data_IF_914516596297
#
_entry.id   IF_914516596297
#
_cell.length_a   1.000
_cell.length_b   1.000
_cell.length_c   1.000
_cell.angle_alpha   90.00
_cell.angle_beta   90.00
_cell.angle_gamma   90.00
#
_symmetry.space_group_name_H-M   'P 1'
#
loop_
_entity.id
_entity.type
_entity.pdbx_description
1 polymer ?
#
# COMPACT_ATOMS: atom_id res chain seq x y z
N UNK A 1 -28.35 -37.93 -34.02
CA UNK A 1 -29.63 -37.46 -34.61
C UNK A 1 -29.84 -36.54 -34.76
N UNK A 2 -30.04 -35.25 -35.51
CA UNK A 2 -30.34 -33.87 -35.75
C UNK A 2 -29.84 -32.90 -33.91
N UNK A 3 -28.56 -32.30 -34.14
CA UNK A 3 -28.66 -31.19 -35.64
C UNK A 3 -29.76 -29.54 -35.29
N UNK A 4 -29.08 -28.27 -35.06
CA UNK A 4 -29.48 -27.23 -35.55
C UNK A 4 -28.59 -25.94 -34.67
N UNK A 5 -27.68 -26.18 -35.50
CA UNK A 5 -26.63 -24.88 -35.51
C UNK A 5 -28.05 -23.21 -36.26
N UNK A 6 -27.56 -22.53 -35.60
CA UNK A 6 -28.20 -21.01 -36.12
C UNK A 6 -27.15 -19.89 -35.74
N UNK A 7 -26.77 -19.61 -36.65
CA UNK A 7 -26.02 -18.30 -37.22
C UNK A 7 -26.96 -17.17 -37.61
N UNK A 8 -27.01 -16.15 -37.66
CA UNK A 8 -27.42 -14.91 -37.82
C UNK A 8 -27.49 -13.84 -37.17
N UNK A 9 -27.67 -12.48 -37.01
CA UNK A 9 -26.98 -11.73 -38.12
C UNK A 9 -26.45 -10.26 -37.22
N UNK A 10 -25.58 -9.80 -38.02
CA UNK A 10 -25.10 -8.27 -37.66
C UNK A 10 -26.06 -7.41 -37.78
N UNK A 11 -25.95 -6.54 -36.99
CA UNK A 11 -26.52 -4.77 -37.07
C UNK A 11 -25.67 -3.56 -36.80
N UNK A 12 -24.63 -3.06 -37.86
CA UNK A 12 -23.73 -2.25 -37.52
C UNK A 12 -24.72 -1.04 -37.51
N UNK A 13 -24.33 0.21 -35.81
CA UNK A 13 -25.34 1.34 -35.78
C UNK A 13 -24.06 2.08 -35.91
N UNK A 14 -23.38 2.87 -36.96
CA UNK A 14 -22.63 4.01 -36.69
C UNK A 14 -23.34 5.51 -36.54
N UNK A 15 -23.50 5.70 -35.23
CA UNK A 15 -24.06 7.54 -35.18
C UNK A 15 -23.18 8.09 -34.92
N UNK A 16 -22.88 8.88 -35.44
CA UNK A 16 -21.96 10.30 -35.58
C UNK A 16 -22.73 11.59 -35.50
N UNK A 17 -23.02 11.98 -34.43
CA UNK A 17 -23.48 13.39 -33.92
C UNK A 17 -22.08 13.99 -33.49
N UNK A 18 -21.51 14.91 -34.50
CA UNK A 18 -21.19 15.96 -34.25
C UNK A 18 -21.56 17.36 -33.90
N UNK A 19 -22.04 17.66 -33.19
CA UNK A 19 -22.12 19.84 -33.04
C UNK A 19 -21.39 20.49 -31.60
N UNK A 20 -20.10 21.06 -32.15
CA UNK A 20 -20.13 21.83 -32.48
C UNK A 20 -19.73 23.33 -31.21
N UNK A 21 -18.13 23.09 -30.44
CA UNK A 21 -17.74 24.30 -29.68
C UNK A 21 -18.20 25.43 -30.35
N UNK A 22 -18.77 26.62 -29.25
CA UNK A 22 -18.95 27.88 -29.12
C UNK A 22 -18.38 28.60 -28.45
N UNK A 23 -17.27 29.03 -28.67
CA UNK A 23 -16.41 30.21 -28.15
C UNK A 23 -16.99 31.06 -28.44
N UNK A 24 -17.63 31.86 -27.17
CA UNK A 24 -17.56 33.21 -27.28
C UNK A 24 -16.97 34.44 -26.36
N UNK A 25 -16.37 35.00 -26.97
CA UNK A 25 -15.26 35.95 -26.89
C UNK A 25 -16.09 37.16 -26.39
N UNK A 26 -15.76 37.90 -25.41
CA UNK A 26 -16.24 39.50 -25.08
C UNK A 26 -16.28 39.62 -24.26
N UNK A 27 -15.51 41.10 -23.09
CA UNK A 27 -14.45 42.07 -23.27
C UNK A 27 -13.73 42.63 -22.32
N UNK A 28 -12.63 43.19 -22.92
CA UNK A 28 -11.76 44.22 -22.61
C UNK A 28 -11.59 44.55 -20.65
N UNK A 29 -10.31 45.18 -20.25
CA UNK A 29 -9.23 45.86 -20.93
C UNK A 29 -8.16 45.63 -19.85
N UNK A 30 -7.20 46.25 -20.15
CA UNK A 30 -6.19 47.35 -19.74
C UNK A 30 -5.61 47.49 -18.39
N UNK A 31 -4.56 47.12 -17.80
CA UNK A 31 -3.35 47.93 -18.62
C UNK A 31 -2.32 48.11 -17.54
N UNK A 32 -1.33 47.24 -17.89
CA UNK A 32 0.38 47.99 -18.43
C UNK A 32 1.04 48.16 -17.00
N UNK A 33 2.32 47.59 -16.95
CA UNK A 33 3.52 47.38 -16.26
C UNK A 33 3.85 49.18 -17.39
N UNK A 34 5.36 49.69 -16.29
CA UNK A 34 6.04 50.24 -16.85
C UNK A 34 7.45 49.57 -16.42
N UNK A 35 8.82 49.76 -17.23
CA UNK A 35 9.86 49.05 -16.77
C UNK A 35 11.02 50.50 -16.92
N UNK A 36 11.79 50.32 -16.10
CA UNK A 36 13.29 50.84 -15.87
C UNK A 36 13.26 52.40 -15.83
N UNK A 37 14.05 53.09 -14.61
CA UNK A 37 15.88 53.08 -14.99
C UNK A 37 16.37 53.28 -13.50
N UNK A 38 17.94 53.43 -13.51
CA UNK A 38 18.45 53.19 -12.79
C UNK A 38 19.39 54.65 -11.90
N UNK A 39 20.35 54.84 -10.94
CA UNK A 39 21.18 55.28 -10.70
C UNK A 39 20.46 55.81 -9.41
N UNK A 40 21.40 56.34 -7.97
CA UNK A 40 22.67 56.14 -7.75
C UNK A 40 23.20 55.55 -6.42
N UNK A 41 24.29 55.63 -6.24
CA UNK A 41 25.39 54.96 -5.53
C UNK A 41 25.16 55.91 -4.18
N UNK A 42 24.90 55.01 -3.07
CA UNK A 42 25.54 55.63 -1.81
C UNK A 42 26.60 54.80 -1.07
N UNK A 43 27.81 55.11 -0.65
CA UNK A 43 28.34 53.77 0.28
C UNK A 43 28.00 54.27 2.05
N UNK A 44 27.58 52.84 2.35
CA UNK A 44 27.59 53.04 4.21
C UNK A 44 28.18 51.48 4.31
N UNK A 45 29.03 51.35 5.04
CA UNK A 45 29.87 50.82 5.61
C UNK A 45 29.17 49.62 6.30
N UNK A 46 28.48 48.65 6.35
CA UNK A 46 27.71 47.23 7.05
C UNK A 46 28.35 47.57 8.63
N UNK A 47 27.66 47.76 9.44
CA UNK A 47 27.76 47.21 10.89
C UNK A 47 28.23 45.94 11.01
N UNK A 48 29.42 45.30 11.76
CA UNK A 48 29.62 44.00 12.39
C UNK A 48 28.50 43.22 12.22
N UNK A 49 28.74 42.07 11.40
CA UNK A 49 27.89 40.98 12.07
C UNK A 49 28.00 40.55 13.61
N UNK A 50 27.45 40.23 14.31
CA UNK A 50 27.13 39.33 15.25
C UNK A 50 27.21 38.30 15.00
N UNK A 51 27.92 36.93 15.65
CA UNK A 51 27.99 35.72 15.00
C UNK A 51 26.89 35.12 15.68
N UNK A 52 25.71 34.68 14.83
CA UNK A 52 24.93 33.83 15.43
C UNK A 52 25.51 32.48 15.61
N UNK A 53 25.08 32.36 16.90
CA UNK A 53 25.55 30.89 17.66
C UNK A 53 24.70 30.06 16.98
N UNK A 54 24.98 28.92 15.89
CA UNK A 54 24.21 28.23 15.39
C UNK A 54 22.96 27.37 16.21
N UNK A 55 21.77 27.79 16.40
CA UNK A 55 20.58 26.87 17.07
C UNK A 55 20.80 25.18 17.14
N UNK A 56 20.99 24.67 18.11
CA UNK A 56 21.49 23.31 18.63
C UNK A 56 20.69 22.68 17.28
N UNK A 57 20.65 21.86 16.39
CA UNK A 57 19.48 21.08 15.81
C UNK A 57 19.48 20.38 16.33
N UNK A 58 17.90 20.32 16.86
CA UNK A 58 17.49 18.74 17.80
C UNK A 58 17.21 17.98 16.96
N UNK A 59 18.39 17.10 17.25
CA UNK A 59 18.50 15.75 16.57
C UNK A 59 17.00 14.78 16.08
N UNK A 60 16.93 14.92 14.78
CA UNK A 60 15.74 13.80 14.12
C UNK A 60 16.16 12.46 14.94
N UNK A 61 14.55 11.86 15.81
CA UNK A 61 15.04 10.87 16.02
C UNK A 61 15.59 9.58 15.57
N UNK A 62 16.30 8.94 15.66
CA UNK A 62 17.22 7.70 15.21
C UNK A 62 15.68 6.82 14.84
N UNK A 63 16.04 6.75 13.46
CA UNK A 63 15.34 5.65 13.46
C UNK A 63 15.49 4.11 13.55
N UNK A 64 15.36 3.25 14.75
CA UNK A 64 15.38 2.25 14.88
C UNK A 64 14.98 1.08 13.53
N UNK A 65 15.97 0.72 12.95
CA UNK A 65 15.81 -0.17 12.57
C UNK A 65 14.72 -1.21 13.17
N UNK A 66 13.98 -1.92 12.01
CA UNK A 66 13.16 -3.59 12.74
C UNK A 66 13.89 -4.48 13.06
N UNK A 67 13.89 -4.85 14.44
CA UNK A 67 14.54 -6.26 14.46
C UNK A 67 13.62 -7.46 15.10
N UNK A 68 13.44 -8.36 13.91
CA UNK A 68 12.21 -9.74 14.26
C UNK A 68 12.98 -10.32 15.84
N UNK A 69 14.16 -10.15 16.01
CA UNK A 69 14.42 -10.87 17.26
C UNK A 69 13.90 -10.26 18.59
N UNK A 70 13.31 -9.02 18.51
CA UNK A 70 12.15 -8.75 19.77
C UNK A 70 11.09 -9.23 19.21
N UNK A 71 10.36 -9.53 18.49
CA UNK A 71 9.01 -10.30 18.58
C UNK A 71 9.22 -11.56 19.53
N UNK A 72 8.38 -12.14 19.93
CA UNK A 72 8.17 -13.67 20.77
C UNK A 72 7.94 -14.53 19.43
N UNK A 73 9.01 -16.07 19.07
CA UNK A 73 8.45 -16.97 18.52
C UNK A 73 7.15 -17.70 18.96
N UNK A 74 6.47 -17.79 18.16
CA UNK A 74 4.88 -18.79 18.12
C UNK A 74 5.22 -20.08 17.34
N UNK A 75 4.62 -20.90 18.34
CA UNK A 75 4.82 -22.58 18.40
C UNK A 75 3.49 -23.00 18.09
N UNK A 76 2.28 -21.79 18.36
CA UNK A 76 0.89 -22.04 17.62
C UNK A 76 0.21 -22.79 16.79
N UNK A 77 -0.40 -24.06 16.56
CA UNK A 77 -0.76 -24.97 15.09
C UNK A 77 -0.94 -23.17 14.17
N UNK A 78 -0.03 -23.25 12.70
CA UNK A 78 -0.93 -22.64 12.14
C UNK A 78 -2.27 -22.66 11.39
N UNK A 79 -2.61 -24.24 11.03
CA UNK A 79 -3.56 -24.71 10.16
C UNK A 79 -3.02 -24.67 9.01
N UNK A 80 -3.73 -24.89 7.96
CA UNK A 80 -4.01 -24.84 6.40
C UNK A 80 -3.44 -23.56 5.92
N UNK A 81 -2.51 -23.59 4.92
CA UNK A 81 -2.18 -22.75 4.22
C UNK A 81 -3.58 -21.79 3.21
N UNK A 82 -3.56 -20.66 3.66
CA UNK A 82 -2.49 -19.31 3.67
C UNK A 82 -2.60 -19.19 5.20
N UNK A 83 -2.61 -19.86 6.44
CA UNK A 83 -2.59 -19.86 7.73
C UNK A 83 -3.54 -18.45 8.16
N UNK A 84 -4.82 -18.39 7.14
CA UNK A 84 -5.43 -17.28 7.55
C UNK A 84 -6.79 -18.16 7.67
N UNK A 85 -7.99 -18.24 8.80
CA UNK A 85 -9.55 -18.42 8.98
C UNK A 85 -10.05 -16.86 8.80
N UNK A 86 -10.66 -16.99 7.79
CA UNK A 86 -11.98 -15.61 7.78
C UNK A 86 -12.97 -15.68 8.68
N UNK A 87 -13.81 -14.45 9.12
CA UNK A 87 -15.00 -14.67 10.02
C UNK A 87 -15.38 -15.25 9.40
N UNK A 88 -16.69 -15.50 9.94
CA UNK A 88 -18.15 -15.89 9.37
C UNK A 88 -18.86 -15.37 8.64
N UNK A 89 -19.07 -16.16 7.35
CA UNK A 89 -19.62 -15.54 6.32
C UNK A 89 -18.79 -14.53 4.90
N UNK A 90 -17.54 -14.33 5.76
CA UNK A 90 -16.62 -13.87 4.29
C UNK A 90 -15.79 -14.69 4.01
N UNK A 91 -15.04 -14.57 2.56
CA UNK A 91 -14.16 -15.72 1.60
C UNK A 91 -13.70 -15.39 1.03
N UNK A 92 -12.32 -15.40 0.84
CA UNK A 92 -11.38 -15.45 -0.26
C UNK A 92 -11.77 -15.10 -1.67
N UNK A 93 -11.71 -14.24 -2.69
CA UNK A 93 -11.64 -14.54 -4.35
C UNK A 93 -10.47 -15.05 -5.00
N UNK A 94 -11.74 -15.75 -5.93
CA UNK A 94 -10.26 -16.85 -6.93
C UNK A 94 -10.76 -18.15 -5.74
N UNK A 95 -9.23 -19.17 -6.27
CA UNK A 95 -8.68 -19.99 -5.68
C UNK A 95 -7.71 -20.12 -5.32
N UNK A 96 -7.36 -20.71 -4.27
CA UNK A 96 -6.28 -21.00 -3.38
C UNK A 96 -5.05 -20.91 -4.44
N UNK A 97 -5.01 -22.21 -5.61
CA UNK A 97 -3.91 -22.58 -5.81
C UNK A 97 -3.41 -21.63 -6.90
N UNK A 98 -4.18 -21.13 -7.88
CA UNK A 98 -4.06 -19.65 -9.18
C UNK A 98 -3.59 -18.51 -8.14
N UNK A 99 -4.07 -18.47 -7.11
CA UNK A 99 -3.59 -16.82 -6.16
C UNK A 99 -2.22 -17.44 -5.33
N UNK A 100 -1.54 -18.87 -5.50
CA UNK A 100 -0.72 -19.11 -4.64
C UNK A 100 0.52 -18.65 -5.21
N UNK A 101 1.65 -18.19 -5.43
CA UNK A 101 3.09 -18.28 -5.77
C UNK A 101 4.08 -19.08 -4.68
N UNK A 102 4.52 -19.85 -5.27
CA UNK A 102 5.66 -20.54 -4.51
C UNK A 102 6.53 -19.73 -4.39
N UNK A 103 7.53 -19.08 -5.05
CA UNK A 103 8.54 -18.35 -4.93
C UNK A 103 7.97 -16.63 -5.56
N UNK A 104 7.59 -15.62 -4.48
CA UNK A 104 7.94 -14.08 -4.90
C UNK A 104 8.59 -12.94 -4.10
N UNK A 105 8.86 -12.08 -4.41
CA UNK A 105 9.31 -11.24 -3.48
C UNK A 105 8.77 -10.20 -3.13
N UNK A 106 7.56 -9.74 -1.99
CA UNK A 106 6.60 -8.48 -1.63
C UNK A 106 7.46 -8.00 -0.47
N UNK A 107 7.20 -6.38 -0.35
CA UNK A 107 7.30 -5.39 0.99
C UNK A 107 6.25 -5.91 1.71
N UNK A 108 7.17 -5.62 3.11
CA UNK A 108 6.17 -5.24 3.86
C UNK A 108 6.60 -4.17 4.92
N UNK A 109 5.54 -3.10 5.23
CA UNK A 109 6.05 -1.93 6.03
C UNK A 109 5.98 -2.15 6.96
N UNK A 110 7.13 -2.35 7.97
CA UNK A 110 7.20 -2.50 9.37
C UNK A 110 7.02 -1.28 10.52
N UNK A 111 6.56 -0.40 10.00
CA UNK A 111 6.63 1.08 10.78
C UNK A 111 7.26 2.03 10.72
N UNK A 112 8.44 1.40 10.49
CA UNK A 112 10.02 2.21 9.97
C UNK A 112 10.99 2.01 8.60
N UNK A 113 10.50 0.70 7.93
CA UNK A 113 11.18 0.71 6.66
C UNK A 113 9.90 -0.47 5.63
N UNK A 114 10.46 -0.34 4.34
CA UNK A 114 9.85 -1.82 3.89
C UNK A 114 11.21 -2.79 3.97
N UNK A 115 10.48 -3.91 4.11
CA UNK A 115 11.36 -4.92 4.38
C UNK A 115 11.17 -5.87 2.65
N UNK A 116 11.66 -5.80 2.32
CA UNK A 116 11.33 -6.94 1.04
C UNK A 116 11.78 -8.30 1.28
N UNK A 117 10.49 -9.27 1.65
CA UNK A 117 10.54 -10.61 1.93
C UNK A 117 10.69 -11.86 0.83
N UNK A 118 11.39 -12.62 0.27
CA UNK A 118 11.12 -13.54 -0.85
C UNK A 118 10.55 -14.64 0.11
N UNK A 119 9.93 -15.66 -0.55
CA UNK A 119 9.14 -16.83 -0.54
C UNK A 119 7.66 -17.01 -1.16
N UNK A 120 7.35 -18.29 -0.68
CA UNK A 120 5.63 -18.11 -0.94
C UNK A 120 4.75 -17.65 -0.20
N UNK A 121 3.60 -16.99 -1.36
CA UNK A 121 2.90 -15.84 -1.21
C UNK A 121 1.42 -16.06 -1.88
N UNK A 122 0.26 -15.41 -1.02
CA UNK A 122 -1.12 -15.80 -1.69
C UNK A 122 -1.59 -14.21 -1.14
N UNK A 123 -2.28 -14.09 -2.14
CA UNK A 123 -2.64 -12.83 -2.25
C UNK A 123 -4.61 -13.12 -2.65
N UNK A 124 -5.28 -12.48 -2.26
CA UNK A 124 -6.86 -12.40 -2.83
C UNK A 124 -7.95 -10.97 -2.61
N UNK A 125 -8.64 -10.82 -2.95
CA UNK A 125 -9.92 -9.86 -2.39
C UNK A 125 -10.59 -10.54 -1.06
N UNK A 126 -10.97 -9.59 -0.33
CA UNK A 126 -11.88 -10.12 0.75
C UNK A 126 -13.29 -9.78 0.50
N UNK A 127 -14.16 -10.95 0.45
CA UNK A 127 -15.33 -10.53 0.15
C UNK A 127 -16.71 -10.94 0.86
N UNK A 128 -17.50 -10.02 1.24
CA UNK A 128 -18.78 -10.60 1.87
C UNK A 128 -19.49 -11.77 1.15
N UNK A 129 -19.86 -12.97 1.49
CA UNK A 129 -20.00 -14.20 0.74
C UNK A 129 -21.89 -14.29 0.76
N UNK A 130 -22.27 -15.01 0.07
CA UNK A 130 -23.83 -14.87 -0.46
C UNK A 130 -24.63 -14.77 0.85
N UNK A 131 -25.88 -13.74 1.32
CA UNK A 131 -26.43 -13.42 2.45
C UNK A 131 -25.41 -12.51 3.31
N UNK A 132 -24.16 -12.73 3.44
CA UNK A 132 -23.96 -11.49 4.20
C UNK A 132 -23.88 -10.07 3.77
N UNK A 133 -23.68 -9.45 5.02
CA UNK A 133 -23.78 -7.97 4.30
C UNK A 133 -22.11 -7.50 4.98
N UNK A 134 -20.93 -6.86 4.04
CA UNK A 134 -19.97 -6.48 4.42
C UNK A 134 -19.89 -5.50 5.39
N UNK A 135 -19.20 -5.72 6.57
CA UNK A 135 -18.80 -4.68 7.80
C UNK A 135 -17.02 -4.50 7.52
N UNK A 136 -16.60 -3.75 7.08
CA UNK A 136 -15.23 -3.53 7.70
C UNK A 136 -14.48 -3.76 8.88
N UNK A 137 -15.27 -3.33 9.73
CA UNK A 137 -14.98 -3.46 11.22
C UNK A 137 -15.25 -5.27 11.68
N UNK A 138 -16.38 -5.65 11.17
CA UNK A 138 -16.32 -7.15 11.38
C UNK A 138 -15.21 -7.93 11.12
N UNK A 139 -15.54 -7.65 9.53
CA UNK A 139 -14.12 -8.22 8.79
C UNK A 139 -12.46 -8.37 9.81
N UNK A 140 -12.45 -6.78 10.08
CA UNK A 140 -10.66 -6.19 10.69
C UNK A 140 -10.93 -7.16 11.74
N UNK A 141 -11.82 -7.07 12.76
CA UNK A 141 -11.62 -7.71 14.24
C UNK A 141 -11.66 -9.10 13.81
N UNK A 142 -12.33 -9.35 13.22
CA UNK A 142 -12.05 -11.05 13.29
C UNK A 142 -11.38 -11.42 12.63
N UNK A 143 -10.24 -11.10 11.77
CA UNK A 143 -8.82 -10.77 11.14
C UNK A 143 -8.01 -10.71 12.16
N UNK A 144 -7.99 -9.85 12.90
CA UNK A 144 -7.17 -9.47 14.36
C UNK A 144 -7.10 -10.35 15.42
N UNK A 145 -8.32 -11.26 15.80
CA UNK A 145 -8.22 -12.27 16.56
C UNK A 145 -8.11 -13.29 16.04
N UNK A 146 -8.26 -13.85 14.49
CA UNK A 146 -7.57 -14.99 14.15
C UNK A 146 -6.18 -15.08 14.42
N UNK A 147 -5.62 -14.15 13.66
CA UNK A 147 -3.86 -13.61 13.72
C UNK A 147 -3.05 -13.94 15.23
N UNK A 148 -4.08 -12.90 16.09
CA UNK A 148 -3.72 -12.91 16.95
C UNK A 148 -3.91 -14.50 18.26
N UNK A 149 -4.79 -15.33 17.73
CA UNK A 149 -4.92 -16.53 17.53
C UNK A 149 -3.55 -17.46 17.09
N UNK A 150 -2.87 -17.24 16.63
CA UNK A 150 -1.81 -17.81 15.79
C UNK A 150 -0.17 -17.39 16.74
N UNK A 151 -0.35 -16.19 17.51
CA UNK A 151 0.50 -15.72 17.98
C UNK A 151 0.88 -14.48 17.20
N UNK A 152 0.23 -13.96 16.24
CA UNK A 152 0.96 -12.69 15.09
C UNK A 152 0.89 -12.00 16.21
N UNK A 153 2.23 -10.57 15.80
CA UNK A 153 1.81 -9.57 16.19
C UNK A 153 1.67 -8.28 15.51
N UNK A 154 1.06 -7.12 15.83
CA UNK A 154 0.90 -6.20 14.77
C UNK A 154 1.78 -5.27 14.70
N UNK A 155 2.19 -5.17 13.62
CA UNK A 155 3.32 -3.90 13.27
C UNK A 155 3.02 -2.48 13.26
N UNK A 156 1.86 -2.38 12.68
CA UNK A 156 1.27 -1.10 11.92
C UNK A 156 0.19 -1.64 11.70
N UNK A 157 -0.73 -0.04 12.07
CA UNK A 157 -2.63 -0.04 11.55
C UNK A 157 -2.65 0.50 10.41
N UNK A 158 -1.50 1.27 9.86
CA UNK A 158 -1.38 2.34 8.38
C UNK A 158 -0.54 1.60 7.39
N UNK A 159 -0.50 2.03 6.27
CA UNK A 159 0.56 2.06 5.53
C UNK A 159 1.57 2.78 5.64
N UNK A 160 2.65 3.09 4.84
CA UNK A 160 3.81 4.31 4.86
C UNK A 160 2.58 5.54 4.58
N UNK A 161 3.93 6.76 5.16
CA UNK A 161 3.47 8.28 4.54
C UNK A 161 3.77 8.32 3.27
N UNK A 162 3.28 9.60 2.64
CA UNK A 162 3.82 9.46 0.69
C UNK A 162 5.08 9.91 0.72
N UNK A 163 6.13 10.71 1.47
CA UNK A 163 7.55 10.89 1.45
C UNK A 163 8.17 9.15 0.91
N UNK A 164 7.61 8.44 2.31
CA UNK A 164 8.56 6.82 2.06
C UNK A 164 7.51 6.83 0.81
N UNK A 165 6.54 6.42 0.05
CA UNK A 165 6.06 6.11 -1.20
C UNK A 165 6.60 6.90 -2.23
N UNK A 166 7.09 7.82 -2.48
CA UNK A 166 7.41 8.45 -3.20
C UNK A 166 9.25 8.27 -3.51
N UNK A 167 9.89 8.24 -2.42
CA UNK A 167 11.22 7.36 -2.33
C UNK A 167 11.34 5.85 -2.80
N UNK A 168 10.37 5.09 -2.82
CA UNK A 168 10.28 3.36 -3.04
C UNK A 168 9.22 2.85 -4.42
N UNK A 169 8.88 4.49 -5.33
CA UNK A 169 7.81 4.50 -6.41
C UNK A 169 8.32 3.26 -7.15
N UNK A 170 9.32 3.48 -7.56
CA UNK A 170 9.90 3.02 -8.83
C UNK A 170 10.13 1.42 -8.47
N UNK A 171 10.62 0.91 -7.19
CA UNK A 171 10.34 -0.73 -6.71
C UNK A 171 9.18 -1.05 -6.15
N UNK A 172 8.22 -0.63 -5.73
CA UNK A 172 6.79 -0.76 -5.60
C UNK A 172 5.59 -1.28 -6.96
N UNK A 173 6.45 -0.32 -8.00
CA UNK A 173 5.35 -0.40 -9.36
C UNK A 173 5.16 -1.70 -9.62
N UNK A 174 6.23 -2.59 -9.67
CA UNK A 174 6.39 -3.74 -10.78
C UNK A 174 6.17 -5.01 -9.45
N UNK A 175 5.78 -4.88 -8.10
CA UNK A 175 5.57 -5.28 -7.81
C UNK A 175 3.64 -5.06 -7.50
N UNK A 176 2.92 -3.94 -7.58
CA UNK A 176 2.03 -3.60 -7.44
C UNK A 176 1.08 -4.03 -8.84
N UNK A 177 1.78 -3.99 -9.81
CA UNK A 177 1.49 -4.54 -11.13
C UNK A 177 1.19 -6.59 -10.89
N UNK A 178 1.93 -6.67 -10.52
CA UNK A 178 1.96 -8.09 -10.29
C UNK A 178 0.93 -8.84 -9.17
N UNK A 179 0.86 -7.99 -7.88
CA UNK A 179 -0.20 -8.10 -6.93
C UNK A 179 -1.33 -7.14 -6.52
N UNK A 180 -2.08 -7.21 -7.80
CA UNK A 180 -2.85 -6.23 -8.30
C UNK A 180 -4.20 -6.25 -6.81
N UNK A 181 -4.42 -7.56 -6.07
CA UNK A 181 -5.81 -7.44 -5.40
C UNK A 181 -5.62 -6.29 -3.86
N UNK A 182 -4.17 -6.45 -3.58
CA UNK A 182 -3.68 -6.07 -2.38
C UNK A 182 -3.23 -4.15 -2.66
N UNK A 183 -3.17 -4.10 -3.53
CA UNK A 183 -2.60 -2.63 -4.62
C UNK A 183 -2.79 -1.64 -3.70
N UNK A 184 -4.44 -1.80 -2.80
CA UNK A 184 -4.79 -0.27 -2.65
C UNK A 184 -3.84 -0.25 -1.01
N UNK A 185 -3.39 -1.51 -0.38
CA UNK A 185 -2.62 -1.42 0.70
C UNK A 185 -1.03 -1.06 0.78
N UNK A 186 -0.76 -0.67 -0.41
CA UNK A 186 0.54 0.11 -0.77
C UNK A 186 0.83 1.30 -1.28
N UNK A 187 -0.74 2.33 -1.45
CA UNK A 187 -0.55 3.81 -1.60
C UNK A 187 -0.21 4.10 -0.02
N UNK A 188 0.05 5.58 -0.29
CA UNK A 188 0.22 6.01 1.69
C UNK A 188 -0.91 6.44 2.10
N UNK A 189 -0.93 6.86 3.30
CA UNK A 189 -2.13 7.14 4.32
C UNK A 189 -2.83 6.14 4.06
N UNK A 190 -2.72 4.92 4.13
CA UNK A 190 -4.35 3.76 3.71
C UNK A 190 -4.21 2.80 5.05
N UNK A 191 -5.55 2.96 5.17
CA UNK A 191 -5.70 1.52 6.55
C UNK A 191 -5.22 0.11 6.17
N UNK A 192 -3.62 -0.04 5.59
CA UNK A 192 -3.70 -1.34 5.60
C UNK A 192 -2.64 -1.53 6.84
N UNK A 193 -3.15 -2.51 7.09
CA UNK A 193 -2.45 -3.69 8.47
C UNK A 193 -1.52 -4.59 8.46
N UNK A 194 -0.21 -4.48 8.79
CA UNK A 194 1.10 -5.62 8.67
C UNK A 194 1.28 -6.19 10.13
N UNK A 195 0.70 -8.00 9.70
CA UNK A 195 1.17 -8.45 10.73
C UNK A 195 2.44 -9.51 10.31
N UNK A 196 3.18 -10.03 11.71
CA UNK A 196 3.97 -10.85 11.87
C UNK A 196 3.98 -11.53 12.61
N UNK A 197 4.06 -13.70 12.55
CA UNK A 197 4.09 -14.11 13.08
C UNK A 197 5.54 -14.95 13.40
N UNK A 198 6.26 -15.08 14.06
CA UNK A 198 8.00 -15.48 13.69
C UNK A 198 7.47 -16.85 14.24
N UNK A 199 8.40 -17.55 13.76
CA UNK A 199 8.12 -19.32 13.83
C UNK A 199 10.37 -19.34 14.16
N UNK A 200 10.46 -20.36 14.70
CA UNK A 200 12.15 -20.91 14.79
C UNK A 200 12.71 -20.66 13.78
N UNK A 201 12.31 -21.21 12.72
CA UNK A 201 13.12 -21.25 11.38
C UNK A 201 12.22 -19.95 10.01
N UNK A 202 11.27 -19.37 10.36
CA UNK A 202 10.84 -18.51 9.17
C UNK A 202 9.66 -17.21 10.00
N UNK A 203 9.79 -16.79 8.96
CA UNK A 203 8.41 -15.66 9.28
C UNK A 203 6.72 -15.68 8.70
N UNK A 204 6.11 -15.79 8.83
CA UNK A 204 4.73 -15.05 8.36
C UNK A 204 4.21 -13.64 8.48
N UNK A 205 4.37 -13.07 7.22
CA UNK A 205 3.95 -11.76 7.26
C UNK A 205 2.46 -11.85 6.49
N UNK A 206 1.86 -11.06 7.22
CA UNK A 206 0.03 -10.48 6.84
C UNK A 206 -0.13 -9.55 6.69
N UNK A 207 -0.32 -8.83 5.21
CA UNK A 207 -0.99 -7.49 5.29
C UNK A 207 -2.41 -7.45 4.81
N UNK A 208 -3.52 -6.46 5.90
CA UNK A 208 -4.98 -7.08 5.53
C UNK A 208 -5.14 -5.13 5.05
N UNK A 209 -5.65 -5.02 3.69
CA UNK A 209 -6.54 -3.69 3.79
C UNK A 209 -7.65 -4.06 3.82
N UNK A 210 -8.43 -3.20 4.30
CA UNK A 210 -10.15 -3.04 4.35
C UNK A 210 -10.76 -1.84 3.90
N UNK A 211 -11.51 -0.83 3.26
CA UNK A 211 -11.74 -0.27 3.14
C UNK A 211 -13.78 -0.11 3.39
N UNK A 212 -14.69 0.67 3.11
CA UNK A 212 -16.13 -0.24 3.36
C UNK A 212 -16.80 -1.08 2.50
N UNK A 213 -16.24 -0.84 1.16
CA UNK A 213 -16.62 -2.14 0.03
C UNK A 213 -16.01 -3.21 -0.42
N UNK A 214 -14.93 -3.05 0.11
CA UNK A 214 -13.67 -4.44 0.06
C UNK A 214 -12.80 -4.68 0.78
N UNK A 215 -12.02 -5.89 0.82
CA UNK A 215 -10.91 -5.81 1.57
C UNK A 215 -9.93 -6.46 0.47
N UNK A 216 -8.74 -6.62 1.18
CA UNK A 216 -7.66 -7.71 0.64
C UNK A 216 -6.30 -8.15 1.56
N UNK A 217 -5.85 -8.95 1.00
CA UNK A 217 -4.95 -9.95 2.14
C UNK A 217 -3.52 -10.26 1.08
N UNK A 218 -2.45 -10.22 1.73
CA UNK A 218 -1.32 -10.58 1.28
C UNK A 218 -0.80 -11.27 2.18
N UNK A 219 -0.46 -12.47 1.77
CA UNK A 219 0.50 -13.52 3.06
C UNK A 219 1.33 -13.61 2.05
N UNK A 220 2.70 -13.80 2.78
CA UNK A 220 4.05 -14.79 2.94
C UNK A 220 4.62 -15.26 3.49
N UNK A 221 4.95 -16.58 3.18
CA UNK A 221 6.02 -17.44 4.02
C UNK A 221 7.46 -17.03 3.72
N UNK A 222 8.56 -16.86 4.35
CA UNK A 222 9.59 -16.68 4.23
C UNK A 222 11.09 -16.81 4.99
N UNK A 223 12.16 -17.08 5.10
CA UNK A 223 13.07 -16.75 5.84
C UNK A 223 12.52 -15.81 6.73
N UNK A 224 13.68 -15.89 8.14
CA UNK A 224 13.44 -14.89 9.46
C UNK A 224 14.82 -13.93 8.18
N UNK A 225 13.95 -12.75 8.44
CA UNK A 225 15.01 -11.55 7.99
C UNK A 225 16.23 -11.52 8.82
N UNK A 226 17.32 -11.16 7.97
CA UNK A 226 18.63 -10.60 8.65
C UNK A 226 18.48 -9.57 10.06
N UNK A 227 18.71 -9.86 11.17
CA UNK A 227 18.90 -8.61 12.15
C UNK A 227 19.88 -7.59 11.93
N UNK A 228 19.40 -6.72 12.19
CA UNK A 228 19.80 -5.40 11.77
C UNK A 228 21.65 -5.53 12.37
N UNK A 229 22.77 -5.24 11.76
CA UNK A 229 24.15 -5.25 12.41
C UNK A 229 23.82 -4.05 13.54
N UNK A 230 24.44 -5.20 14.80
CA UNK A 230 24.45 -4.31 15.81
C UNK A 230 26.26 -3.15 15.67
N UNK A 231 26.00 -1.92 15.80
CA UNK A 231 26.17 -0.89 15.67
C UNK A 231 27.62 -0.89 16.98
#
# INVERSE_FOLDING_TARGET
MSMKTAALALAVGLSLMACKKQDDAAATAANARPAAASEAADTAAPPAATAQTPAAATAAPAVTSFDINTIAVSDKPLGEWPYLVLPAGYQFSGNLAEKTKDLARVPFWTGSQLLWVEGKTYEAELRAGDGKTYSRFELLKGIDQALTALGAVTLTQRSYDETVYEANKPELAPFRSEFDDIDDAYWYDKDARTYLIRRADKAIWVVVYADNYNGAVLVAEGPLPEAPAKL
#
